data_IF_124373177117
#
_entry.id   IF_124373177117
#
_cell.length_a   1.000
_cell.length_b   1.000
_cell.length_c   1.000
_cell.angle_alpha   90.00
_cell.angle_beta   90.00
_cell.angle_gamma   90.00
#
_symmetry.space_group_name_H-M   'P 1'
#
loop_
_entity.id
_entity.type
_entity.pdbx_description
1 polymer ?
#
# COMPACT_ATOMS: atom_id res chain seq x y z
N UNK A 1 -1.51 -25.04 8.34
CA UNK A 1 -0.15 -25.14 7.73
C UNK A 1 -0.03 -25.00 6.83
N UNK A 2 0.86 -24.18 5.91
CA UNK A 2 0.49 -23.89 5.02
C UNK A 2 0.93 -24.85 3.54
N UNK A 3 0.27 -25.01 2.72
CA UNK A 3 0.28 -26.42 1.80
C UNK A 3 1.69 -26.11 0.47
N UNK A 4 2.63 -26.56 0.80
CA UNK A 4 3.81 -26.71 0.06
C UNK A 4 3.88 -27.46 -1.55
N UNK A 5 2.98 -28.33 -1.56
CA UNK A 5 2.74 -28.86 -2.68
C UNK A 5 2.72 -28.60 -4.23
N UNK A 6 2.57 -27.06 -4.00
CA UNK A 6 3.09 -26.54 -5.51
C UNK A 6 4.45 -26.21 -6.07
N UNK A 7 5.25 -26.00 -5.12
CA UNK A 7 6.96 -26.13 -5.23
C UNK A 7 7.91 -27.11 -6.17
N UNK A 8 7.08 -28.03 -5.85
CA UNK A 8 8.30 -29.62 -6.30
C UNK A 8 7.68 -29.65 -7.28
N UNK A 9 7.37 -29.36 -8.36
CA UNK A 9 7.69 -29.09 -10.07
C UNK A 9 9.48 -29.06 -10.44
N UNK A 10 9.55 -30.18 -10.43
CA UNK A 10 10.67 -30.64 -11.34
C UNK A 10 10.93 -30.33 -12.82
N UNK A 11 10.54 -29.41 -13.14
CA UNK A 11 10.77 -29.13 -14.11
C UNK A 11 11.31 -27.57 -14.58
N UNK A 12 12.07 -27.72 -13.77
CA UNK A 12 13.27 -26.20 -14.55
C UNK A 12 13.54 -26.69 -15.84
N UNK A 13 13.45 -26.02 -17.10
CA UNK A 13 13.82 -26.31 -18.28
C UNK A 13 15.13 -27.12 -18.66
N UNK A 14 16.02 -27.26 -18.83
CA UNK A 14 17.39 -27.38 -19.52
C UNK A 14 18.13 -25.94 -18.50
N UNK A 15 18.78 -26.06 -18.15
CA UNK A 15 19.94 -25.02 -17.81
C UNK A 15 20.46 -24.53 -19.07
N UNK A 16 20.17 -22.62 -18.93
CA UNK A 16 21.25 -22.19 -19.98
C UNK A 16 22.51 -22.84 -20.34
N UNK A 17 23.08 -22.47 -20.98
CA UNK A 17 24.39 -22.64 -22.18
C UNK A 17 25.89 -21.78 -20.68
N UNK A 18 26.12 -21.74 -20.70
CA UNK A 18 27.66 -21.45 -19.72
C UNK A 18 27.45 -20.27 -20.30
N UNK A 19 27.77 -19.81 -21.83
CA UNK A 19 27.99 -18.55 -22.34
C UNK A 19 27.01 -17.36 -22.02
N UNK A 20 25.34 -17.95 -21.69
CA UNK A 20 24.91 -17.22 -21.06
C UNK A 20 24.55 -16.88 -20.15
N UNK A 21 25.28 -17.57 -18.98
CA UNK A 21 25.61 -17.36 -17.29
C UNK A 21 26.18 -16.12 -17.08
N UNK A 22 25.49 -15.31 -16.42
CA UNK A 22 26.32 -13.88 -15.76
C UNK A 22 27.61 -14.13 -15.35
N UNK A 23 28.26 -13.41 -15.61
CA UNK A 23 29.38 -13.24 -14.78
C UNK A 23 29.60 -12.34 -13.95
N UNK A 24 28.49 -12.09 -13.27
CA UNK A 24 28.83 -11.80 -12.04
C UNK A 24 29.38 -11.78 -10.37
N UNK A 25 29.98 -13.23 -10.85
CA UNK A 25 31.25 -13.31 -9.79
C UNK A 25 32.73 -12.74 -10.14
N UNK A 26 32.70 -12.28 -11.49
CA UNK A 26 34.04 -11.88 -11.55
C UNK A 26 33.82 -10.02 -11.66
N UNK A 27 32.76 -9.71 -11.68
CA UNK A 27 32.43 -7.98 -11.10
C UNK A 27 33.17 -7.62 -9.81
N UNK A 28 34.16 -6.51 -9.82
CA UNK A 28 34.65 -6.11 -8.86
C UNK A 28 33.65 -6.15 -7.57
N UNK A 29 33.95 -6.01 -6.52
CA UNK A 29 33.26 -6.18 -5.43
C UNK A 29 32.89 -4.70 -5.16
N UNK A 30 33.92 -3.72 -5.65
CA UNK A 30 33.63 -2.01 -5.37
C UNK A 30 33.32 -1.80 -6.85
N UNK A 31 31.93 -0.68 -6.13
CA UNK A 31 31.60 -0.07 -7.30
C UNK A 31 31.96 1.39 -7.71
N UNK A 32 32.06 2.07 -8.65
CA UNK A 32 32.97 3.24 -8.73
C UNK A 32 32.08 4.21 -8.29
N UNK A 33 33.03 5.12 -7.15
CA UNK A 33 32.09 6.19 -6.42
C UNK A 33 31.71 7.32 -7.32
N UNK A 34 30.63 7.48 -7.36
CA UNK A 34 29.99 8.59 -7.92
C UNK A 34 29.87 8.92 -6.93
N UNK A 35 30.61 10.17 -7.41
CA UNK A 35 31.25 11.90 -6.47
C UNK A 35 30.04 12.40 -6.13
N UNK A 36 28.56 11.92 -5.73
CA UNK A 36 27.63 13.42 -5.78
C UNK A 36 28.09 13.72 -4.62
N UNK A 37 28.24 15.48 -5.26
CA UNK A 37 28.42 16.46 -4.04
C UNK A 37 27.65 16.62 -3.10
N UNK A 38 28.14 16.56 -1.71
CA UNK A 38 27.68 16.56 -0.67
C UNK A 38 26.43 17.63 -0.66
N UNK A 39 25.21 17.75 -0.91
CA UNK A 39 23.94 18.60 -0.90
C UNK A 39 23.75 17.81 1.12
N UNK A 40 23.85 18.94 2.00
CA UNK A 40 23.64 18.73 3.38
C UNK A 40 21.57 18.75 3.58
N UNK A 41 21.20 18.44 2.23
CA UNK A 41 19.85 18.10 2.81
C UNK A 41 19.67 16.75 2.93
N UNK A 42 18.90 16.25 4.29
CA UNK A 42 18.84 15.05 4.66
C UNK A 42 17.75 14.30 3.49
N UNK A 43 18.54 13.44 3.18
CA UNK A 43 17.65 12.83 2.28
C UNK A 43 16.61 11.83 2.94
N UNK A 44 15.74 12.29 2.57
CA UNK A 44 14.32 11.53 3.25
C UNK A 44 13.79 10.32 2.75
N UNK A 45 14.48 9.40 3.22
CA UNK A 45 14.28 7.64 2.82
C UNK A 45 13.21 7.75 2.45
N UNK A 46 12.46 7.82 1.25
CA UNK A 46 11.04 8.22 0.89
C UNK A 46 10.44 6.34 1.26
N UNK A 47 10.28 5.78 1.97
CA UNK A 47 9.73 4.45 2.54
C UNK A 47 8.95 4.66 0.82
N UNK A 48 9.29 3.30 0.69
CA UNK A 48 8.59 2.45 -0.59
C UNK A 48 6.91 2.47 -0.49
N UNK A 49 6.79 2.52 0.51
CA UNK A 49 5.24 2.54 1.07
C UNK A 49 4.38 4.38 0.56
N UNK A 50 5.35 5.12 0.81
CA UNK A 50 4.89 6.52 0.72
C UNK A 50 5.14 6.52 -0.93
N UNK A 51 5.78 6.53 -1.23
CA UNK A 51 6.17 5.91 -2.71
C UNK A 51 5.08 5.15 -3.71
N UNK A 52 3.99 4.90 -3.16
CA UNK A 52 3.37 4.11 -4.42
C UNK A 52 1.57 4.95 -3.14
N UNK A 53 1.45 5.56 -2.11
CA UNK A 53 0.77 6.87 -1.60
C UNK A 53 0.11 7.47 -3.20
N UNK A 54 -1.05 6.81 -3.49
CA UNK A 54 -1.98 7.56 -4.64
C UNK A 54 -2.40 8.78 -4.13
N UNK A 55 -2.40 9.06 -2.88
CA UNK A 55 -2.70 10.35 -2.00
C UNK A 55 -4.75 10.27 -2.57
N UNK A 56 -5.33 9.27 -3.37
CA UNK A 56 -6.80 9.61 -3.74
C UNK A 56 -7.59 9.27 -2.15
N UNK A 57 -7.23 8.47 -1.08
CA UNK A 57 -7.77 8.47 0.15
C UNK A 57 -6.81 8.74 1.52
N UNK A 58 -7.47 9.03 2.64
CA UNK A 58 -6.72 8.98 3.75
C UNK A 58 -7.60 7.85 4.76
N UNK A 59 -6.63 7.63 5.68
CA UNK A 59 -7.59 6.66 6.77
C UNK A 59 -7.92 7.78 7.72
N UNK A 60 -9.26 7.15 8.38
CA UNK A 60 -9.86 8.18 8.80
C UNK A 60 -10.42 7.18 10.05
N UNK A 61 -9.31 7.48 11.33
CA UNK A 61 -9.20 6.50 12.44
C UNK A 61 -9.42 7.58 13.38
N UNK A 62 -10.93 7.21 13.83
CA UNK A 62 -12.01 7.65 15.00
C UNK A 62 -12.18 7.04 16.15
N UNK A 63 -12.11 7.01 17.64
CA UNK A 63 -13.06 6.41 18.42
C UNK A 63 -14.40 7.19 18.31
N UNK A 64 -14.98 5.82 18.31
CA UNK A 64 -16.78 6.37 18.49
C UNK A 64 -17.19 5.52 19.57
N UNK A 65 -18.72 5.86 20.53
CA UNK A 65 -19.20 4.93 20.99
C UNK A 65 -19.59 3.37 20.24
N UNK A 66 -19.45 2.19 21.21
CA UNK A 66 -19.87 1.19 20.61
C UNK A 66 -21.10 0.92 19.94
N UNK A 67 -22.56 1.63 20.29
CA UNK A 67 -23.78 1.58 20.14
C UNK A 67 -23.60 2.29 18.58
N UNK A 68 -23.29 3.40 18.34
CA UNK A 68 -23.33 4.09 17.11
C UNK A 68 -22.84 3.39 16.69
N UNK A 69 -21.34 2.58 16.26
CA UNK A 69 -20.83 1.75 15.18
C UNK A 69 -21.71 0.99 14.75
N UNK A 70 -22.33 0.12 16.35
CA UNK A 70 -23.18 -0.84 15.37
C UNK A 70 -24.37 -0.27 14.51
N UNK A 71 -25.05 0.83 14.77
CA UNK A 71 -26.04 1.52 13.97
C UNK A 71 -25.34 1.70 12.83
N UNK A 72 -24.46 2.21 12.67
CA UNK A 72 -23.34 2.56 11.45
C UNK A 72 -23.21 1.37 10.33
N UNK A 73 -23.43 0.15 11.28
CA UNK A 73 -22.86 -1.09 10.33
C UNK A 73 -23.90 -1.58 9.74
N UNK A 74 -24.95 -1.62 10.50
CA UNK A 74 -26.60 -1.89 10.26
C UNK A 74 -27.17 -1.17 9.35
N UNK A 75 -26.61 -0.19 9.12
CA UNK A 75 -27.30 0.97 7.71
C UNK A 75 -26.57 0.46 6.74
N UNK A 76 -25.07 0.49 6.96
CA UNK A 76 -24.33 0.40 5.77
C UNK A 76 -24.57 -0.84 5.65
N UNK A 77 -24.84 -2.52 6.17
CA UNK A 77 -25.43 -3.42 5.48
C UNK A 77 -26.57 -3.29 4.52
N UNK A 78 -27.75 -2.68 5.22
CA UNK A 78 -28.88 -2.79 4.47
C UNK A 78 -29.11 -2.21 3.49
N UNK A 79 -27.84 -1.09 2.91
CA UNK A 79 -27.99 -0.22 1.51
C UNK A 79 -26.74 -0.77 1.07
N UNK A 80 -26.19 -1.34 1.52
CA UNK A 80 -24.72 -2.27 0.44
C UNK A 80 -24.14 -1.22 0.25
N UNK A 81 -23.45 -0.17 1.35
CA UNK A 81 -22.54 0.61 1.73
C UNK A 81 -21.55 0.42 2.18
N UNK A 82 -20.05 0.94 1.97
CA UNK A 82 -19.23 0.88 2.96
C UNK A 82 -19.66 1.98 3.64
N UNK A 83 -18.65 1.75 4.98
CA UNK A 83 -18.63 2.63 6.57
C UNK A 83 -18.31 4.36 5.90
N UNK A 84 -17.47 3.97 4.83
CA UNK A 84 -16.84 5.76 4.93
C UNK A 84 -17.87 6.07 3.79
N UNK A 85 -18.72 5.35 3.26
CA UNK A 85 -19.47 5.79 2.04
C UNK A 85 -20.79 6.68 3.01
N UNK A 86 -21.09 5.87 4.01
CA UNK A 86 -22.47 6.39 4.56
C UNK A 86 -21.84 7.62 5.30
N UNK A 87 -20.52 7.72 6.15
CA UNK A 87 -20.05 9.12 7.04
C UNK A 87 -20.25 10.31 5.37
N UNK A 88 -19.38 9.88 4.35
CA UNK A 88 -19.69 11.23 3.49
C UNK A 88 -20.75 11.71 2.98
N UNK A 89 -22.06 10.56 3.13
CA UNK A 89 -23.39 10.97 2.80
C UNK A 89 -23.83 11.80 3.93
N UNK A 90 -23.55 11.38 5.63
CA UNK A 90 -23.91 12.35 6.59
C UNK A 90 -23.48 13.30 7.06
N UNK A 91 -21.78 13.60 6.17
CA UNK A 91 -21.42 15.06 6.08
C UNK A 91 -21.96 16.35 4.88
N UNK A 92 -22.57 15.84 3.76
CA UNK A 92 -23.11 16.49 2.75
C UNK A 92 -24.66 17.02 3.21
N UNK A 93 -25.06 16.35 3.53
CA UNK A 93 -26.52 16.14 4.46
C UNK A 93 -26.12 17.96 5.59
N UNK A 94 -25.26 16.98 6.91
CA UNK A 94 -24.89 18.36 7.84
C UNK A 94 -24.40 19.35 7.12
N UNK A 95 -23.99 19.81 6.27
CA UNK A 95 -23.92 20.39 5.31
C UNK A 95 -24.88 21.38 4.83
N UNK A 96 -25.43 20.86 4.10
CA UNK A 96 -27.03 21.31 4.15
C UNK A 96 -28.06 21.49 4.64
N UNK A 97 -27.69 20.57 5.84
CA UNK A 97 -28.61 22.00 6.68
C UNK A 97 -28.03 22.95 7.93
N UNK A 98 -26.66 23.13 7.38
CA UNK A 98 -26.09 24.08 8.26
C UNK A 98 -26.19 25.02 7.40
N UNK A 99 -25.89 24.98 5.77
CA UNK A 99 -26.23 26.44 5.10
C UNK A 99 -27.23 26.60 4.80
N UNK A 100 -28.52 26.05 5.42
CA UNK A 100 -30.17 25.95 5.52
C UNK A 100 -30.46 26.92 6.27
N UNK A 101 -29.47 27.40 7.39
CA UNK A 101 -29.69 27.80 8.64
C UNK A 101 -29.17 29.56 8.79
#
# INVERSE_FOLDING_TARGET
MADVSKLKRKTLGAPPPMEEASTNLHAPEVVPAVHVAASSEPIQRMDGRSARRTNRTLQFATRVRPDWDAELRALAQRDGLLLVEVLERALELYKNQVASR
#
